data_IF_592823289741
#
_entry.id   IF_592823289741
#
_cell.length_a   1.000
_cell.length_b   1.000
_cell.length_c   1.000
_cell.angle_alpha   90.00
_cell.angle_beta   90.00
_cell.angle_gamma   90.00
#
_symmetry.space_group_name_H-M   'P 1'
#
loop_
_entity.id
_entity.type
_entity.pdbx_description
1 polymer ?
#
# COMPACT_ATOMS: atom_id res chain seq x y z
N UNK A 1 -12.07 -4.73 4.07
CA UNK A 1 -11.10 -3.68 3.76
C UNK A 1 -10.73 -3.34 2.12
N UNK A 2 -10.84 -3.10 1.35
CA UNK A 2 -10.01 -3.61 0.30
C UNK A 2 -8.81 -2.08 0.05
N UNK A 3 -7.54 -2.34 -0.13
CA UNK A 3 -6.57 -1.55 -0.34
C UNK A 3 -6.06 -1.38 -2.07
N UNK A 4 -6.41 -0.02 -2.42
CA UNK A 4 -6.13 0.17 -3.80
C UNK A 4 -5.18 1.19 -3.76
N UNK A 5 -3.78 0.41 -4.67
CA UNK A 5 -2.42 1.41 -4.44
C UNK A 5 -2.18 1.92 -6.44
N UNK A 6 -2.35 2.75 -6.57
CA UNK A 6 -1.68 3.17 -7.23
C UNK A 6 -0.16 3.85 -7.37
N UNK A 7 0.43 2.72 -8.25
CA UNK A 7 2.14 2.74 -7.68
C UNK A 7 3.30 2.82 -9.14
N UNK A 8 3.87 3.60 -9.09
CA UNK A 8 4.85 4.24 -10.45
C UNK A 8 6.64 3.60 -9.96
N UNK A 9 7.21 3.65 -10.19
CA UNK A 9 8.94 3.53 -10.27
C UNK A 9 9.08 4.18 -8.78
N UNK A 10 8.81 4.97 -8.49
CA UNK A 10 9.33 6.39 -7.42
C UNK A 10 7.96 6.22 -6.13
N UNK A 11 7.13 6.34 -6.11
CA UNK A 11 6.19 6.02 -5.38
C UNK A 11 4.87 5.61 -5.73
N UNK A 12 4.20 5.55 -4.32
CA UNK A 12 2.89 4.38 -4.36
C UNK A 12 1.99 4.97 -3.38
N UNK A 13 1.14 5.57 -3.93
CA UNK A 13 -0.44 6.20 -3.44
C UNK A 13 -1.15 5.05 -3.02
N UNK A 14 -1.60 5.06 -1.61
CA UNK A 14 -2.31 3.71 -1.07
C UNK A 14 -3.61 4.64 -0.57
N UNK A 15 -4.78 3.55 -0.78
CA UNK A 15 -6.20 4.04 -0.50
C UNK A 15 -6.78 2.97 0.08
N UNK A 16 -7.27 2.78 1.41
CA UNK A 16 -7.91 1.75 1.91
C UNK A 16 -9.32 2.52 1.74
N UNK A 17 -10.65 1.46 1.63
CA UNK A 17 -11.91 1.34 1.15
C UNK A 17 -12.48 0.02 1.63
N UNK A 18 -14.14 0.41 2.20
CA UNK A 18 -15.13 -0.34 2.35
C UNK A 18 -15.76 -0.94 1.27
N UNK A 19 -16.70 -1.92 1.50
CA UNK A 19 -17.26 -2.63 -0.01
C UNK A 19 -18.39 -1.63 -0.83
N UNK A 20 -18.38 -0.44 0.19
CA UNK A 20 -19.54 0.43 -0.32
C UNK A 20 -18.63 1.61 -1.26
N UNK A 21 -17.33 1.73 -0.90
CA UNK A 21 -16.64 2.94 -1.48
C UNK A 21 -16.41 3.80 -0.60
N UNK A 22 -16.62 3.69 1.18
CA UNK A 22 -16.22 4.37 1.90
C UNK A 22 -14.87 3.96 2.29
N UNK A 23 -14.62 5.93 1.86
CA UNK A 23 -12.87 5.89 2.62
C UNK A 23 -12.52 5.06 4.28
N UNK A 24 -11.66 4.78 4.18
CA UNK A 24 -11.43 4.22 6.11
C UNK A 24 -10.39 4.76 6.36
N UNK A 25 -9.03 5.07 5.30
CA UNK A 25 -7.55 6.48 5.86
C UNK A 25 -7.35 6.85 5.23
N UNK A 26 -7.10 7.90 5.79
CA UNK A 26 -6.00 8.56 5.32
C UNK A 26 -5.22 8.03 3.70
N UNK A 27 -5.01 9.14 3.00
CA UNK A 27 -3.70 8.73 2.33
C UNK A 27 -2.85 8.24 2.54
N UNK A 28 -2.09 7.03 2.36
CA UNK A 28 -0.94 6.62 2.80
C UNK A 28 0.08 6.77 1.30
N UNK A 29 1.25 6.67 1.73
CA UNK A 29 3.00 7.25 0.72
C UNK A 29 3.76 6.70 0.95
N UNK A 30 3.94 5.13 0.06
CA UNK A 30 5.16 4.63 0.42
C UNK A 30 6.03 4.70 -0.79
N UNK A 31 7.17 4.56 -0.84
CA UNK A 31 8.36 4.21 -2.24
C UNK A 31 7.31 3.43 -3.53
N UNK A 32 7.48 3.28 -4.36
CA UNK A 32 7.10 2.91 -5.83
C UNK A 32 7.38 1.23 -5.21
N UNK A 33 6.57 0.83 -6.45
CA UNK A 33 6.55 -0.65 -6.24
C UNK A 33 6.58 -1.34 -7.69
N UNK A 34 7.20 -0.80 -8.76
CA UNK A 34 7.56 -1.28 -9.80
C UNK A 34 7.77 -2.61 -10.40
N UNK A 35 7.25 -3.55 -10.52
CA UNK A 35 8.44 -5.02 -10.52
C UNK A 35 9.05 -5.64 -11.48
N UNK A 36 9.24 -4.35 -12.52
CA UNK A 36 10.02 -4.07 -14.03
C UNK A 36 11.33 -3.66 -13.39
N UNK A 37 11.86 -3.14 -12.02
CA UNK A 37 13.00 -2.68 -11.58
C UNK A 37 13.21 -3.87 -10.05
N UNK A 38 12.05 -3.96 -9.28
CA UNK A 38 12.20 -4.55 -7.98
C UNK A 38 12.14 -6.18 -8.19
N UNK A 39 12.92 -6.51 -7.17
CA UNK A 39 12.82 -7.80 -6.92
C UNK A 39 11.19 -8.02 -5.98
N UNK A 40 10.47 -9.10 -5.66
CA UNK A 40 9.54 -9.38 -4.66
C UNK A 40 10.14 -9.42 -3.61
N UNK A 41 11.43 -9.39 -3.22
CA UNK A 41 12.07 -9.39 -1.82
C UNK A 41 11.86 -8.15 -1.17
N UNK A 42 12.22 -6.93 -2.36
CA UNK A 42 12.35 -6.00 -2.38
C UNK A 42 10.81 -5.14 -2.02
N UNK A 43 9.65 -5.90 -3.28
CA UNK A 43 8.20 -5.16 -3.31
C UNK A 43 7.88 -5.77 -1.62
N UNK A 44 8.10 -6.60 -0.69
CA UNK A 44 7.49 -7.15 0.47
C UNK A 44 8.25 -6.48 1.21
N UNK A 45 9.58 -5.91 1.15
CA UNK A 45 9.59 -4.85 1.98
C UNK A 45 10.12 -3.78 2.02
N UNK A 46 9.17 -3.02 1.31
CA UNK A 46 8.66 -2.07 0.87
C UNK A 46 7.08 -1.74 1.71
N UNK A 47 6.42 -2.83 1.43
CA UNK A 47 5.23 -2.89 1.68
C UNK A 47 5.14 -2.83 2.83
N UNK A 48 5.91 -4.10 3.97
CA UNK A 48 5.98 -4.12 5.45
C UNK A 48 7.25 -3.25 6.25
N UNK A 49 7.58 -1.98 5.13
CA UNK A 49 8.44 -0.70 6.12
C UNK A 49 7.19 0.18 6.44
N UNK A 50 6.01 0.32 5.84
CA UNK A 50 5.28 1.41 6.42
C UNK A 50 4.36 0.36 7.86
N UNK A 51 4.16 1.67 8.92
CA UNK A 51 4.10 1.17 9.44
C UNK A 51 2.45 2.04 9.81
N UNK A 52 2.06 2.63 8.78
CA UNK A 52 0.17 2.59 8.14
C UNK A 52 -0.44 1.59 7.82
N UNK A 53 0.65 0.85 7.01
CA UNK A 53 -0.17 -0.15 6.51
C UNK A 53 -0.20 -1.73 7.31
N UNK A 54 0.45 -1.40 7.90
CA UNK A 54 0.79 -2.91 9.16
C UNK A 54 -0.05 -3.11 10.21
N UNK A 55 -0.04 -1.42 10.69
CA UNK A 55 -1.05 -0.99 12.02
C UNK A 55 -2.86 -1.43 11.61
N UNK A 56 -3.05 -1.64 10.46
CA UNK A 56 -3.88 -2.11 9.67
C UNK A 56 -4.57 -2.86 9.09
N UNK A 57 -3.05 -4.12 9.24
CA UNK A 57 -3.40 -5.70 8.98
C UNK A 57 -4.46 -6.27 9.59
N UNK A 58 -4.49 -5.71 11.19
CA UNK A 58 -5.54 -6.83 11.97
C UNK A 58 -6.60 -6.02 12.03
N UNK A 59 -7.48 -5.13 11.66
CA UNK A 59 -8.30 -4.20 11.19
C UNK A 59 -9.28 -5.26 10.25
N UNK A 60 -8.73 -6.24 9.20
CA UNK A 60 -8.96 -6.77 8.58
C UNK A 60 -9.88 -8.00 8.83
#
# INVERSE_FOLDING_TARGET
MILIVDSGSTKSDWLAVDKHGNKLLEKIRTQGLNPAILSEKKLYKTINKSEELSSNNEKV
#
